data_IF_732520094153
#
_entry.id   IF_732520094153
#
_cell.length_a   1.000
_cell.length_b   1.000
_cell.length_c   1.000
_cell.angle_alpha   90.00
_cell.angle_beta   90.00
_cell.angle_gamma   90.00
#
_symmetry.space_group_name_H-M   'P 1'
#
loop_
_entity.id
_entity.type
_entity.pdbx_description
1 polymer ?
#
# COMPACT_ATOMS: atom_id res chain seq x y z
N UNK A 1 -0.93 20.53 4.84
CA UNK A 1 -1.30 19.58 3.61
C UNK A 1 -2.76 19.34 3.49
N UNK A 2 -2.83 18.98 2.19
CA UNK A 2 -4.34 18.95 2.13
C UNK A 2 -4.85 17.18 2.18
N UNK A 3 -6.15 17.15 2.88
CA UNK A 3 -6.40 16.14 3.10
C UNK A 3 -8.07 15.78 1.99
N UNK A 4 -7.58 14.34 1.48
CA UNK A 4 -8.82 14.11 0.56
C UNK A 4 -9.41 12.92 1.11
N UNK A 5 -10.49 12.98 0.67
CA UNK A 5 -11.82 11.76 1.54
C UNK A 5 -12.15 11.32 0.21
N UNK A 6 -12.15 9.90 -0.14
CA UNK A 6 -12.37 8.42 -1.12
C UNK A 6 -14.04 7.83 -0.05
N UNK A 7 -15.02 8.72 -0.96
CA UNK A 7 -16.14 7.88 -0.77
C UNK A 7 -16.28 6.05 -1.66
N UNK A 8 -16.02 5.25 -0.48
CA UNK A 8 -16.36 3.60 -1.68
C UNK A 8 -17.03 2.82 -0.92
N UNK A 9 -18.02 2.32 -1.74
CA UNK A 9 -19.26 1.39 -1.55
C UNK A 9 -18.00 0.03 -0.46
N UNK A 10 -18.93 -0.53 0.46
CA UNK A 10 -18.21 -1.38 0.86
C UNK A 10 -17.64 -2.59 0.23
N UNK A 11 -18.67 -3.31 -1.02
CA UNK A 11 -18.03 -4.12 -2.13
C UNK A 11 -16.87 -3.57 -2.77
N UNK A 12 -16.30 -2.54 -2.63
CA UNK A 12 -15.38 -1.86 -3.52
C UNK A 12 -14.36 -1.68 -2.33
N UNK A 13 -14.78 -1.49 -0.99
CA UNK A 13 -13.43 -1.47 -0.33
C UNK A 13 -13.19 -2.70 -0.08
N UNK A 14 -13.93 -3.37 0.16
CA UNK A 14 -13.14 -5.00 0.01
C UNK A 14 -12.68 -5.30 -0.74
N UNK A 15 -12.97 -5.62 -2.37
CA UNK A 15 -11.65 -5.39 -3.22
C UNK A 15 -10.98 -4.69 -3.35
N UNK A 16 -10.65 -3.10 -2.69
CA UNK A 16 -9.32 -2.58 -2.89
C UNK A 16 -8.58 -2.74 -1.71
N UNK A 17 -8.95 -3.44 -0.76
CA UNK A 17 -8.10 -4.02 0.07
C UNK A 17 -7.35 -5.11 -0.11
N UNK A 18 -8.21 -6.05 -0.68
CA UNK A 18 -7.67 -7.21 -1.65
C UNK A 18 -6.65 -7.09 -2.31
N UNK A 19 -6.80 -5.82 -3.20
CA UNK A 19 -5.72 -5.25 -4.32
C UNK A 19 -4.62 -4.79 -3.73
N UNK A 20 -4.84 -4.00 -2.68
CA UNK A 20 -3.90 -3.50 -1.60
C UNK A 20 -2.41 -4.48 -0.90
N UNK A 21 -3.29 -5.20 -0.18
CA UNK A 21 -2.73 -6.62 0.27
C UNK A 21 -1.90 -7.64 -0.64
N UNK A 22 -2.16 -7.72 -2.03
CA UNK A 22 -1.87 -8.38 -2.98
C UNK A 22 -0.22 -7.37 -3.49
N UNK A 23 -0.58 -6.39 -3.57
CA UNK A 23 0.45 -5.70 -4.29
C UNK A 23 1.63 -5.18 -2.88
N UNK A 24 0.76 -5.07 -1.80
CA UNK A 24 2.27 -5.19 -0.73
C UNK A 24 2.99 -6.46 -0.32
N UNK A 25 2.46 -6.94 -0.72
CA UNK A 25 2.94 -8.72 -1.05
C UNK A 25 4.03 -8.51 -2.23
N UNK A 26 3.98 -7.99 -3.24
CA UNK A 26 4.73 -7.77 -3.95
C UNK A 26 5.70 -6.82 -3.99
N UNK A 27 5.26 -6.05 -3.15
CA UNK A 27 6.56 -4.80 -2.75
C UNK A 27 7.37 -5.48 -1.72
N UNK A 28 6.95 -5.85 -0.71
CA UNK A 28 7.64 -6.67 -0.07
C UNK A 28 8.85 -7.54 -0.57
N UNK A 29 8.69 -8.22 -1.57
CA UNK A 29 9.40 -9.26 -1.71
C UNK A 29 10.82 -7.91 -2.75
N UNK A 30 9.79 -7.56 -3.50
CA UNK A 30 10.91 -6.15 -4.37
C UNK A 30 11.81 -5.65 -3.86
N UNK A 31 11.70 -5.25 -2.18
CA UNK A 31 12.45 -4.70 -1.61
C UNK A 31 13.42 -5.58 -0.93
N UNK A 32 13.28 -6.79 -0.93
CA UNK A 32 13.94 -7.94 -0.53
C UNK A 32 15.14 -8.07 -1.44
N UNK A 33 14.62 -7.89 -2.67
CA UNK A 33 15.65 -8.00 -3.76
C UNK A 33 16.32 -6.96 -4.33
N UNK A 34 15.73 -5.92 -4.13
CA UNK A 34 16.56 -4.61 -4.37
C UNK A 34 17.72 -3.88 -3.66
N UNK A 35 19.08 -4.08 -4.43
CA UNK A 35 20.26 -4.06 -3.63
C UNK A 35 20.73 -2.57 -3.59
N UNK A 36 20.07 -1.85 -4.22
CA UNK A 36 20.58 -0.28 -4.34
C UNK A 36 19.57 -0.13 -3.03
N UNK A 37 20.23 0.85 -2.62
CA UNK A 37 19.87 1.62 -1.46
C UNK A 37 18.91 2.66 -1.94
N UNK A 38 19.18 3.79 -2.43
CA UNK A 38 18.13 4.65 -3.27
C UNK A 38 17.14 4.01 -3.55
N UNK A 39 16.66 2.82 -4.64
CA UNK A 39 15.76 2.30 -4.80
C UNK A 39 14.85 1.67 -3.85
N UNK A 40 15.62 0.90 -2.85
CA UNK A 40 14.99 0.31 -1.73
C UNK A 40 14.29 1.73 -0.97
N UNK A 41 14.73 2.85 -0.80
CA UNK A 41 13.85 3.56 0.01
C UNK A 41 12.65 4.36 -0.52
N UNK A 42 12.77 4.32 -2.06
CA UNK A 42 11.22 4.26 -2.87
C UNK A 42 10.39 3.43 -2.84
N UNK A 43 10.74 2.38 -2.36
CA UNK A 43 9.62 1.04 -2.35
C UNK A 43 9.45 1.18 -1.09
N UNK A 44 10.14 1.41 0.46
CA UNK A 44 9.81 1.57 1.16
C UNK A 44 8.93 2.65 1.45
N UNK A 45 9.10 3.78 0.73
CA UNK A 45 7.89 4.56 1.26
C UNK A 45 6.83 4.21 0.41
N UNK A 46 6.73 3.97 -0.76
CA UNK A 46 5.07 3.03 -1.11
C UNK A 46 4.82 2.19 0.07
N UNK A 47 5.88 1.12 0.93
CA UNK A 47 5.12 0.02 1.64
C UNK A 47 4.76 0.50 2.90
N UNK A 48 5.25 2.13 3.49
CA UNK A 48 4.38 2.81 4.46
C UNK A 48 2.88 3.25 3.71
N UNK A 49 3.44 3.52 2.68
CA UNK A 49 1.59 4.10 1.98
C UNK A 49 0.73 3.29 2.37
N UNK A 50 1.28 1.85 1.10
CA UNK A 50 -0.07 0.92 1.49
C UNK A 50 -0.36 0.39 2.86
N UNK A 51 0.44 0.35 3.78
CA UNK A 51 0.17 -0.19 5.27
C UNK A 51 -1.05 0.70 6.18
N UNK A 52 -0.30 2.29 5.88
CA UNK A 52 -1.42 3.74 5.93
C UNK A 52 -2.72 3.07 4.96
N UNK A 53 -3.23 3.17 3.87
CA UNK A 53 -3.92 2.59 3.70
C UNK A 53 -4.90 1.49 3.82
N UNK A 54 -4.24 0.54 4.01
CA UNK A 54 -4.92 -0.81 5.00
C UNK A 54 -5.72 -0.18 6.15
N UNK A 55 -4.74 0.46 6.93
CA UNK A 55 -5.30 1.05 7.96
C UNK A 55 -6.25 1.52 8.44
N UNK A 56 -6.86 2.55 7.20
CA UNK A 56 -8.52 2.91 6.32
C UNK A 56 -9.30 1.94 6.36
N UNK A 57 -8.95 1.07 5.91
CA UNK A 57 -9.71 0.05 4.84
C UNK A 57 -10.57 -0.75 5.85
N UNK A 58 -11.79 -1.41 6.24
CA UNK A 58 -12.31 -2.15 6.67
C UNK A 58 -11.79 -3.00 7.31
N UNK A 59 -12.01 -3.42 8.63
CA UNK A 59 -11.03 -4.74 8.76
C UNK A 59 -11.86 -6.28 8.53
#
# INVERSE_FOLDING_TARGET
>A
MAMYTLQIEDKDAWLLKGLVEKYLLDLRREIARTEKREWRKDLEKEEALMVNLLEQLPK
#
